data_IF_108392396154
#
_entry.id   IF_108392396154
#
_cell.length_a   1.000
_cell.length_b   1.000
_cell.length_c   1.000
_cell.angle_alpha   90.00
_cell.angle_beta   90.00
_cell.angle_gamma   90.00
#
_symmetry.space_group_name_H-M   'P 1'
#
loop_
_entity.id
_entity.type
_entity.pdbx_description
1 polymer ?
#
# COMPACT_ATOMS: atom_id res chain seq x y z
N UNK A 1 -15.11 32.51 -4.60
CA UNK A 1 -14.78 31.47 -5.66
C UNK A 1 -15.03 30.50 -5.16
N UNK A 2 -15.95 29.84 -5.23
CA UNK A 2 -16.75 28.41 -5.03
C UNK A 2 -15.40 27.23 -5.14
N UNK A 3 -14.68 26.65 -4.48
CA UNK A 3 -14.18 25.44 -4.84
C UNK A 3 -14.97 24.39 -5.14
N UNK A 4 -15.49 24.25 -5.87
CA UNK A 4 -16.26 23.12 -6.34
C UNK A 4 -15.01 21.98 -6.73
N UNK A 5 -15.44 20.90 -5.51
CA UNK A 5 -14.22 19.66 -6.16
C UNK A 5 -14.60 19.19 -7.22
N UNK A 6 -13.19 19.65 -8.32
CA UNK A 6 -13.26 18.54 -8.77
C UNK A 6 -13.22 17.29 -8.98
N UNK A 7 -14.25 16.61 -9.89
CA UNK A 7 -15.16 15.21 -9.20
C UNK A 7 -14.50 13.99 -9.77
N UNK A 8 -12.82 14.28 -9.29
CA UNK A 8 -12.58 13.29 -9.85
C UNK A 8 -11.39 12.80 -8.63
N UNK A 9 -11.75 12.09 -7.70
CA UNK A 9 -10.65 11.46 -6.40
C UNK A 9 -10.67 9.88 -7.31
N UNK A 10 -9.93 10.09 -8.48
CA UNK A 10 -9.80 9.01 -9.46
C UNK A 10 -8.37 7.95 -9.00
N UNK A 11 -8.21 6.87 -8.90
CA UNK A 11 -6.83 6.35 -9.35
C UNK A 11 -7.43 5.37 -10.30
N UNK A 12 -6.70 5.02 -11.20
CA UNK A 12 -6.37 4.04 -12.16
C UNK A 12 -5.39 2.69 -11.87
N UNK A 13 -5.32 2.45 -10.81
CA UNK A 13 -4.16 1.12 -10.82
C UNK A 13 -4.76 -0.21 -11.06
N UNK A 14 -4.25 -0.69 -11.71
CA UNK A 14 -4.50 -2.07 -12.45
C UNK A 14 -4.30 -3.16 -11.15
N UNK A 15 -5.58 -4.24 -10.92
CA UNK A 15 -5.56 -5.42 -10.07
C UNK A 15 -4.25 -6.16 -9.95
N UNK A 16 -3.00 -5.83 -9.45
CA UNK A 16 -1.81 -6.24 -9.36
C UNK A 16 -1.55 -6.36 -7.96
N UNK A 17 -0.48 -7.15 -7.49
CA UNK A 17 -0.06 -7.04 -6.04
C UNK A 17 1.58 -5.94 -6.22
N UNK A 18 2.10 -5.57 -7.65
CA UNK A 18 2.98 -5.13 -7.56
C UNK A 18 3.15 -4.35 -8.94
N UNK A 19 2.90 -3.27 -9.21
CA UNK A 19 3.46 -2.13 -9.97
C UNK A 19 4.28 -1.11 -10.60
N UNK A 20 5.29 -1.29 -10.48
CA UNK A 20 6.37 -0.22 -11.06
C UNK A 20 6.99 0.28 -12.53
N UNK A 21 7.10 1.69 -12.39
CA UNK A 21 8.16 1.97 -13.78
C UNK A 21 9.74 1.64 -13.90
N UNK A 22 10.13 1.12 -12.69
CA UNK A 22 11.56 0.66 -12.34
C UNK A 22 11.71 -0.97 -12.24
N UNK A 23 13.27 -1.29 -12.32
CA UNK A 23 13.61 -2.87 -12.16
C UNK A 23 13.05 -3.53 -11.10
N UNK A 24 12.29 -5.02 -10.96
CA UNK A 24 11.64 -5.18 -9.79
C UNK A 24 12.95 -6.88 -9.75
N UNK A 25 13.79 -6.58 -8.43
CA UNK A 25 14.80 -7.64 -8.36
C UNK A 25 15.05 -7.96 -7.10
N UNK A 26 15.89 -8.76 -6.73
CA UNK A 26 16.29 -9.41 -5.40
C UNK A 26 17.93 -9.41 -5.02
N UNK A 27 18.56 -9.76 -4.26
CA UNK A 27 19.63 -10.01 -3.61
C UNK A 27 19.95 -11.20 -3.69
N UNK A 28 21.01 -12.18 -4.55
CA UNK A 28 21.12 -13.44 -3.96
C UNK A 28 19.85 -14.59 -4.31
N UNK A 29 19.77 -15.38 -3.42
CA UNK A 29 18.41 -15.99 -4.17
C UNK A 29 17.04 -15.41 -3.44
N UNK A 30 17.03 -13.99 -3.07
CA UNK A 30 15.82 -13.14 -2.66
C UNK A 30 15.23 -12.54 -4.05
N UNK A 31 14.00 -12.69 -4.04
CA UNK A 31 12.69 -12.80 -5.17
C UNK A 31 11.68 -11.43 -4.62
N UNK A 32 11.41 -10.85 -5.71
CA UNK A 32 9.98 -10.16 -5.41
C UNK A 32 8.88 -11.11 -5.81
N UNK A 33 7.87 -11.77 -4.55
CA UNK A 33 6.65 -12.61 -5.44
C UNK A 33 5.21 -11.56 -5.90
N UNK A 34 4.42 -11.79 -6.32
CA UNK A 34 3.23 -11.38 -6.25
C UNK A 34 2.26 -12.34 -5.75
N UNK A 35 1.40 -12.54 -4.83
CA UNK A 35 0.41 -13.17 -5.16
C UNK A 35 -1.14 -12.71 -5.34
N UNK A 36 -1.64 -13.55 -5.83
CA UNK A 36 -3.35 -12.98 -5.80
C UNK A 36 -4.34 -13.04 -4.96
N UNK A 37 -5.62 -12.81 -4.84
CA UNK A 37 -6.02 -12.41 -3.84
C UNK A 37 -6.55 -13.44 -3.06
N UNK A 38 -6.44 -14.40 -3.41
CA UNK A 38 -6.37 -16.07 -2.73
C UNK A 38 -5.46 -16.80 -2.11
N UNK A 39 -3.85 -15.67 -2.27
CA UNK A 39 -3.02 -15.61 -1.77
C UNK A 39 -2.07 -16.63 -2.45
N UNK A 40 -2.41 -17.44 -3.61
CA UNK A 40 -1.52 -18.35 -4.71
C UNK A 40 -0.58 -17.49 -5.33
N UNK A 41 0.61 -17.58 -5.41
CA UNK A 41 2.00 -17.11 -6.22
C UNK A 41 1.72 -17.23 -7.46
N UNK A 42 1.43 -15.50 -7.98
CA UNK A 42 0.71 -15.83 -9.53
C UNK A 42 2.37 -14.46 -9.83
N UNK A 43 3.38 -15.33 -10.96
CA UNK A 43 4.19 -14.05 -11.52
C UNK A 43 3.41 -13.25 -12.72
N UNK A 44 1.96 -12.91 -12.97
CA UNK A 44 1.27 -12.00 -13.42
C UNK A 44 0.71 -10.89 -12.70
N UNK A 45 1.25 -11.03 -10.85
CA UNK A 45 1.12 -10.26 -10.22
C UNK A 45 1.89 -9.68 -9.83
N UNK A 46 3.07 -9.02 -10.87
CA UNK A 46 4.02 -8.33 -10.78
C UNK A 46 4.08 -7.62 -12.59
N UNK A 47 3.84 -6.50 -12.49
CA UNK A 47 4.06 -6.31 -13.89
C UNK A 47 4.72 -4.74 -13.42
N UNK A 48 5.84 -4.23 -14.49
CA UNK A 48 6.71 -2.92 -14.93
C UNK A 48 5.75 -2.28 -16.38
N UNK A 49 5.64 -1.11 -15.59
CA UNK A 49 5.25 -0.47 -17.29
C UNK A 49 6.20 0.90 -17.13
N UNK A 50 6.16 1.29 -18.49
CA UNK A 50 6.88 2.57 -19.04
C UNK A 50 6.52 3.75 -18.27
N UNK A 51 4.78 4.25 -17.83
CA UNK A 51 5.25 5.10 -16.83
C UNK A 51 3.70 4.40 -15.81
N UNK A 52 4.02 5.22 -14.30
CA UNK A 52 3.10 4.25 -13.85
C UNK A 52 1.54 4.74 -14.03
N UNK A 53 0.48 4.61 -13.33
CA UNK A 53 -0.75 4.58 -13.76
C UNK A 53 -1.27 6.02 -13.19
N UNK A 54 -2.23 7.10 -13.57
CA UNK A 54 -2.81 8.39 -13.30
C UNK A 54 -3.46 8.28 -11.93
N UNK A 55 -2.93 8.91 -11.18
CA UNK A 55 -3.20 8.87 -9.69
C UNK A 55 -3.57 10.86 -8.79
N UNK A 56 -4.81 10.85 -9.07
CA UNK A 56 -4.54 12.56 -8.37
C UNK A 56 -4.21 12.78 -7.28
N UNK A 57 -2.99 12.88 -6.99
CA UNK A 57 -1.71 12.83 -5.93
C UNK A 57 -2.37 14.22 -4.80
N UNK A 58 -2.91 15.37 -5.62
CA UNK A 58 -3.37 16.30 -4.54
C UNK A 58 -4.65 16.28 -4.14
N UNK A 59 -5.16 15.33 -4.51
CA UNK A 59 -6.45 14.76 -3.75
C UNK A 59 -5.81 14.10 -2.64
N UNK A 60 -4.98 13.02 -2.87
CA UNK A 60 -4.37 12.16 -1.75
C UNK A 60 -3.67 12.63 -0.83
N UNK A 61 -3.22 13.85 -0.95
CA UNK A 61 -2.26 14.54 -0.42
C UNK A 61 -4.27 15.66 0.57
N UNK A 62 -4.55 15.93 -0.13
CA UNK A 62 -5.76 16.80 0.59
C UNK A 62 -6.58 16.24 1.68
N UNK A 63 -7.15 14.69 1.42
CA UNK A 63 -7.63 13.85 1.87
C UNK A 63 -7.03 12.71 2.86
N UNK A 64 -5.43 13.16 2.93
CA UNK A 64 -4.97 12.49 4.10
C UNK A 64 -5.32 13.36 5.55
N UNK A 65 -5.19 11.72 6.44
CA UNK A 65 -5.81 11.91 8.00
C UNK A 65 -4.32 12.16 8.74
N UNK A 66 -3.36 11.49 8.33
CA UNK A 66 -2.20 11.65 8.82
C UNK A 66 -1.18 12.35 7.63
N UNK A 67 -0.14 13.36 8.35
CA UNK A 67 0.63 14.08 7.23
C UNK A 67 2.25 13.83 8.06
N UNK A 68 3.29 13.16 7.91
CA UNK A 68 4.17 13.11 8.12
C UNK A 68 5.35 13.76 7.22
N UNK A 69 6.47 14.60 7.60
CA UNK A 69 7.53 14.61 6.66
C UNK A 69 8.61 13.34 6.74
N UNK A 70 8.87 12.45 7.52
CA UNK A 70 9.22 10.93 7.41
C UNK A 70 8.22 10.12 8.00
N UNK A 71 8.00 8.72 7.38
CA UNK A 71 7.10 8.06 8.17
C UNK A 71 8.29 6.79 8.95
N UNK A 72 8.63 6.89 10.00
CA UNK A 72 9.60 6.04 10.82
C UNK A 72 8.51 5.57 11.73
N UNK A 73 9.48 4.65 12.52
CA UNK A 73 8.94 3.96 13.51
C UNK A 73 8.42 4.96 14.93
N UNK A 74 8.94 5.79 15.38
CA UNK A 74 8.12 6.35 16.37
C UNK A 74 6.77 6.89 15.80
N UNK A 75 6.76 7.07 14.54
CA UNK A 75 5.45 7.99 14.36
C UNK A 75 4.60 6.85 13.99
N UNK A 76 4.47 5.32 13.43
CA UNK A 76 4.04 4.46 13.45
C UNK A 76 3.55 4.32 15.06
N UNK A 77 4.47 3.78 15.91
CA UNK A 77 4.19 3.67 17.40
C UNK A 77 3.36 4.71 17.84
N UNK A 78 3.39 5.90 17.50
CA UNK A 78 2.58 7.20 18.34
C UNK A 78 1.75 7.50 17.84
N UNK A 79 1.56 7.26 16.52
CA UNK A 79 0.07 7.66 15.61
C UNK A 79 -0.70 6.46 14.93
N UNK A 80 -0.02 5.60 14.49
CA UNK A 80 -0.48 4.85 13.48
C UNK A 80 -0.99 3.14 14.25
N UNK A 81 0.18 2.77 15.12
CA UNK A 81 -0.23 1.39 15.73
C UNK A 81 -1.52 0.70 16.85
N UNK A 82 -2.75 0.39 16.74
CA UNK A 82 -3.39 0.16 17.19
C UNK A 82 -4.48 1.33 17.28
N UNK A 83 -4.14 2.22 16.59
CA UNK A 83 -5.02 3.43 16.37
C UNK A 83 -5.57 3.77 15.18
N UNK A 84 -5.03 2.80 13.71
CA UNK A 84 -5.46 2.86 12.60
C UNK A 84 -6.35 1.11 12.36
N UNK A 85 -6.85 1.04 11.39
CA UNK A 85 -7.07 -0.40 10.82
C UNK A 85 -6.96 0.33 8.86
N UNK A 86 -7.77 -0.29 8.06
CA UNK A 86 -7.51 -0.19 6.77
C UNK A 86 -8.79 0.72 6.45
N UNK A 87 -9.66 0.83 7.33
CA UNK A 87 -11.11 1.30 7.38
C UNK A 87 -11.48 1.94 8.47
N UNK A 88 -11.85 3.34 8.40
CA UNK A 88 -11.84 4.07 9.64
C UNK A 88 -13.29 3.69 10.85
N UNK A 89 -14.39 3.16 9.93
CA UNK A 89 -15.08 2.57 10.88
C UNK A 89 -16.34 1.48 10.66
N UNK A 90 -15.95 0.18 10.17
CA UNK A 90 -16.44 -0.82 9.69
C UNK A 90 -18.02 -1.11 10.92
N UNK A 91 -19.28 -0.84 10.01
CA UNK A 91 -19.37 -1.14 9.11
C UNK A 91 -20.46 0.00 8.31
N UNK A 92 -20.34 1.40 8.74
CA UNK A 92 -20.41 2.74 8.63
C UNK A 92 -20.04 3.35 7.99
N UNK A 93 -18.65 3.31 8.04
CA UNK A 93 -17.44 4.24 7.16
C UNK A 93 -16.79 3.11 6.45
N UNK A 94 -16.28 3.20 4.55
CA UNK A 94 -15.98 2.22 4.30
C UNK A 94 -14.89 3.49 3.37
N UNK A 95 -14.74 4.40 4.23
CA UNK A 95 -13.52 5.49 4.04
C UNK A 95 -11.97 4.82 4.00
N UNK A 96 -11.58 4.60 3.71
CA UNK A 96 -9.55 4.01 4.26
C UNK A 96 -9.20 5.23 5.15
N UNK A 97 -8.39 4.55 5.77
CA UNK A 97 -7.05 5.57 6.24
C UNK A 97 -6.10 5.91 5.38
N UNK A 98 -5.64 7.54 5.27
CA UNK A 98 -5.19 7.82 3.97
C UNK A 98 -3.68 8.73 5.09
N UNK A 99 -2.63 7.87 4.82
CA UNK A 99 -1.41 8.54 5.55
C UNK A 99 -0.42 9.26 4.03
N UNK A 100 -0.18 10.23 4.43
CA UNK A 100 0.84 11.09 3.10
C UNK A 100 1.94 10.90 4.28
N UNK A 101 3.13 11.20 2.86
CA UNK A 101 4.70 10.76 3.57
C UNK A 101 5.59 11.93 2.69
N UNK A 102 5.73 13.26 3.34
CA UNK A 102 6.14 14.13 2.31
C UNK A 102 7.81 13.56 1.87
N UNK A 103 8.58 12.84 2.87
CA UNK A 103 9.96 12.00 2.74
C UNK A 103 9.32 10.31 2.26
N UNK A 104 11.00 10.59 3.70
CA UNK A 104 10.84 8.70 3.06
C UNK A 104 9.80 8.17 3.59
N UNK A 105 9.39 6.68 3.70
CA UNK A 105 9.31 5.57 4.18
C UNK A 105 10.17 4.67 4.84
N UNK A 106 10.37 4.70 6.25
CA UNK A 106 11.34 3.79 7.21
C UNK A 106 11.36 2.82 8.35
N UNK A 107 10.09 2.46 7.89
CA UNK A 107 9.07 1.54 9.11
C UNK A 107 10.23 -0.39 8.98
N UNK A 108 10.11 -0.46 10.28
CA UNK A 108 10.89 -1.92 11.39
C UNK A 108 10.58 -1.97 12.33
N UNK A 109 11.05 -3.69 12.51
CA UNK A 109 10.72 -4.49 14.28
C UNK A 109 9.45 -4.73 13.77
N UNK A 110 8.88 -5.22 14.71
CA UNK A 110 7.12 -5.70 14.75
C UNK A 110 5.90 -4.55 15.09
N UNK A 111 5.67 -4.35 13.57
CA UNK A 111 4.97 -3.13 13.49
C UNK A 111 4.08 -3.02 12.46
N UNK A 112 2.50 -2.77 12.39
CA UNK A 112 1.15 -2.74 11.47
C UNK A 112 1.18 -1.84 11.20
N UNK A 113 1.00 -1.55 9.64
CA UNK A 113 0.81 -0.17 9.69
C UNK A 113 -0.18 -0.63 8.59
N UNK A 114 -1.72 0.43 8.47
CA UNK A 114 -2.84 0.22 7.55
C UNK A 114 -3.52 0.97 6.88
N UNK A 115 -4.06 1.34 5.84
CA UNK A 115 -4.30 2.32 4.79
C UNK A 115 -3.50 2.40 3.48
N UNK A 116 -4.20 3.14 3.00
CA UNK A 116 -3.55 3.98 1.64
C UNK A 116 -2.14 4.81 2.35
N UNK A 117 -1.39 4.52 1.82
CA UNK A 117 0.25 5.34 2.07
C UNK A 117 0.24 5.73 1.06
N UNK A 118 0.78 7.03 0.59
CA UNK A 118 1.11 8.41 -0.18
C UNK A 118 2.53 8.63 -0.06
N UNK A 119 3.94 7.97 -0.44
CA UNK A 119 5.13 8.85 -0.03
C UNK A 119 5.67 9.04 -1.76
N UNK A 120 5.79 10.62 -1.04
CA UNK A 120 6.31 11.79 -1.96
C UNK A 120 7.62 11.63 -1.87
N UNK A 121 8.40 11.09 -1.08
CA UNK A 121 10.28 10.55 -1.14
C UNK A 121 10.54 9.61 -1.69
N UNK A 122 11.90 8.93 -1.91
CA UNK A 122 12.35 8.63 -2.82
C UNK A 122 12.72 7.05 -2.74
N UNK A 123 12.32 7.34 -1.05
CA UNK A 123 12.45 5.51 -0.78
C UNK A 123 11.40 5.05 -0.10
N UNK A 124 11.57 3.89 -0.19
CA UNK A 124 10.81 2.73 0.70
C UNK A 124 11.41 1.80 1.23
N UNK A 125 11.18 2.32 2.74
CA UNK A 125 12.20 0.89 3.41
C UNK A 125 11.61 0.27 4.43
N UNK A 126 11.02 -1.15 4.13
CA UNK A 126 10.29 -2.27 5.89
C UNK A 126 10.98 -2.94 5.44
N UNK A 127 11.53 -3.07 6.99
CA UNK A 127 12.17 -3.79 7.39
C UNK A 127 11.93 -5.10 9.10
N UNK A 128 12.53 -5.90 8.75
CA UNK A 128 12.21 -7.17 10.08
C UNK A 128 10.94 -7.88 10.16
N UNK A 129 9.92 -7.68 10.81
CA UNK A 129 8.77 -7.71 10.86
C UNK A 129 8.00 -7.27 10.67
N UNK A 130 8.12 -5.96 9.71
CA UNK A 130 6.83 -4.97 9.66
C UNK A 130 5.99 -5.59 8.87
N UNK A 131 4.93 -5.33 8.74
CA UNK A 131 3.54 -5.46 8.11
C UNK A 131 2.90 -4.43 7.47
N UNK A 132 2.29 -4.24 6.56
CA UNK A 132 1.71 -3.10 5.93
C UNK A 132 0.65 -3.89 5.51
N UNK A 133 -0.71 -3.53 5.55
CA UNK A 133 -2.10 -4.28 4.93
C UNK A 133 -2.70 -2.75 4.18
N UNK A 134 -2.65 -2.22 3.17
CA UNK A 134 -3.25 -1.71 2.52
C UNK A 134 -2.33 -1.13 1.38
N UNK A 135 -2.26 0.24 1.02
CA UNK A 135 -1.89 0.76 -0.83
C UNK A 135 -0.31 1.04 -0.15
N UNK A 136 0.63 1.08 -0.95
CA UNK A 136 1.55 1.98 -0.92
C UNK A 136 1.96 2.43 -2.28
N UNK A 137 1.46 4.00 -2.35
CA UNK A 137 1.68 4.52 -3.63
C UNK A 137 3.40 5.09 -3.58
N UNK A 138 4.16 5.33 -4.10
CA UNK A 138 5.69 5.73 -3.69
C UNK A 138 5.67 6.10 -5.47
N UNK A 139 5.34 6.72 -6.06
CA UNK A 139 5.47 6.99 -7.73
C UNK A 139 6.83 7.97 -7.80
N UNK A 140 7.51 8.67 -6.54
CA UNK A 140 8.32 9.30 -6.72
C UNK A 140 9.76 8.34 -6.02
N UNK A 141 9.77 7.00 -5.60
CA UNK A 141 10.73 6.27 -5.18
C UNK A 141 11.73 5.99 -6.35
N UNK A 142 12.99 6.57 -6.53
CA UNK A 142 13.88 6.46 -7.90
C UNK A 142 14.84 5.88 -7.21
N UNK A 143 15.07 6.10 -5.60
CA UNK A 143 16.17 5.09 -4.99
C UNK A 143 16.04 3.67 -5.04
N UNK A 144 14.51 3.26 -4.47
CA UNK A 144 14.11 1.80 -3.78
C UNK A 144 13.21 2.04 -3.42
N UNK A 145 12.45 0.57 -3.34
CA UNK A 145 11.74 0.20 -2.68
C UNK A 145 11.90 -1.28 -1.98
N UNK A 146 12.65 -1.11 -1.03
CA UNK A 146 13.10 -2.08 -0.36
C UNK A 146 11.94 -3.03 0.68
N UNK A 147 11.97 -4.16 0.65
CA UNK A 147 11.28 -5.00 1.13
C UNK A 147 11.80 -6.21 2.32
N UNK A 148 12.20 -5.69 3.24
CA UNK A 148 13.01 -7.08 3.90
C UNK A 148 12.30 -7.88 4.40
N UNK A 149 11.52 -8.76 4.14
CA UNK A 149 10.62 -9.89 4.43
C UNK A 149 11.19 -10.73 5.40
N UNK A 150 11.10 -10.83 6.78
CA UNK A 150 11.05 -11.50 7.76
C UNK A 150 10.60 -12.64 7.93
N UNK A 151 11.03 -13.88 8.55
CA UNK A 151 10.26 -14.63 8.58
C UNK A 151 10.52 -16.05 7.43
N UNK A 152 9.50 -16.97 7.31
CA UNK A 152 9.25 -17.60 6.10
C UNK A 152 8.85 -16.99 5.02
N UNK A 153 9.30 -17.94 3.83
CA UNK A 153 8.47 -17.94 2.28
C UNK A 153 7.05 -17.64 2.59
N UNK A 154 6.46 -16.99 2.02
CA UNK A 154 4.82 -17.10 2.18
C UNK A 154 4.61 -15.83 3.10
N UNK A 155 5.03 -15.39 3.98
CA UNK A 155 4.80 -14.33 5.25
C UNK A 155 4.81 -13.23 4.78
N UNK A 156 3.57 -12.79 3.73
CA UNK A 156 3.56 -11.41 3.01
C UNK A 156 4.01 -10.14 3.73
N UNK A 157 4.71 -9.61 3.32
CA UNK A 157 5.16 -8.45 4.71
C UNK A 157 4.34 -6.79 3.82
N UNK A 158 3.92 -7.20 2.93
CA UNK A 158 2.30 -6.35 2.53
C UNK A 158 1.80 -7.37 1.89
N UNK A 159 0.28 -6.97 3.03
CA UNK A 159 -1.04 -7.51 2.25
C UNK A 159 -1.62 -6.17 1.41
N UNK A 160 -1.84 -6.04 0.25
CA UNK A 160 -2.82 -5.04 -0.47
C UNK A 160 -1.97 -4.77 -2.13
N UNK A 161 -1.26 -3.38 -2.03
CA UNK A 161 -0.36 -3.14 -3.30
C UNK A 161 0.44 -2.67 -3.28
N UNK A 162 1.58 -2.87 -3.82
CA UNK A 162 2.59 -1.35 -4.25
C UNK A 162 2.75 -1.38 -5.03
N UNK A 163 2.44 0.41 -5.54
CA UNK A 163 2.86 1.14 -6.64
C UNK A 163 4.03 1.78 -6.87
N UNK A 164 5.59 1.75 -7.03
CA UNK A 164 6.70 2.22 -7.16
C UNK A 164 6.98 3.25 -8.52
N UNK A 165 8.07 3.83 -8.42
CA UNK A 165 8.36 4.46 -8.90
C UNK A 165 9.83 3.93 -9.86
N UNK A 166 10.74 4.59 -10.40
CA UNK A 166 11.89 4.23 -11.48
C UNK A 166 12.91 3.53 -10.22
N UNK A 167 12.91 3.69 -8.93
CA UNK A 167 13.79 2.70 -8.21
C UNK A 167 12.66 1.40 -7.87
N UNK A 168 11.69 1.12 -8.50
CA UNK A 168 11.72 -0.39 -8.27
C UNK A 168 11.00 -0.56 -6.77
N UNK A 169 10.91 -2.27 -6.94
CA UNK A 169 10.80 -3.13 -6.06
C UNK A 169 11.48 -4.08 -5.17
N UNK A 170 13.10 -4.26 -4.69
CA UNK A 170 13.80 -4.75 -4.15
C UNK A 170 14.16 -5.50 -2.88
N UNK A 171 13.78 -6.79 -3.43
CA UNK A 171 14.06 -7.59 -2.36
C UNK A 171 15.40 -7.87 -1.32
N UNK A 172 15.24 -7.26 -0.53
CA UNK A 172 16.54 -7.40 0.56
C UNK A 172 16.27 -8.33 1.98
N UNK A 173 17.38 -9.06 2.25
CA UNK A 173 16.87 -9.74 3.45
C UNK A 173 16.58 -10.96 3.15
N UNK A 174 15.44 -11.54 3.21
CA UNK A 174 15.04 -12.91 2.73
C UNK A 174 13.92 -13.17 1.23
N UNK A 175 12.75 -12.29 1.64
CA UNK A 175 11.94 -12.03 0.26
C UNK A 175 10.94 -10.96 0.48
N UNK A 176 10.65 -10.51 -0.61
CA UNK A 176 9.09 -9.78 -0.97
C UNK A 176 8.12 -10.14 -1.16
N UNK A 177 7.11 -10.47 -0.52
CA UNK A 177 6.20 -10.78 -0.84
C UNK A 177 4.90 -10.68 -0.57
N UNK A 178 4.29 -9.71 -2.15
CA UNK A 178 3.34 -8.81 -1.85
C UNK A 178 2.28 -9.50 -2.49
N UNK A 179 0.64 -9.57 -1.59
CA UNK A 179 -0.22 -10.78 -1.84
C UNK A 179 -1.71 -9.70 -1.85
N UNK A 180 -2.10 -9.66 -3.27
CA UNK A 180 -3.38 -8.84 -3.75
C UNK A 180 -4.31 -8.75 -2.59
N UNK A 181 -4.76 -7.62 -2.42
CA UNK A 181 -6.02 -7.51 -1.42
C UNK A 181 -7.26 -6.60 -2.53
N UNK A 182 -7.79 -7.06 -3.34
CA UNK A 182 -8.92 -6.52 -4.13
C UNK A 182 -9.83 -5.24 -3.37
N UNK A 183 -9.55 -5.33 -2.31
CA UNK A 183 -11.04 -4.45 -1.76
C UNK A 183 -9.96 -3.22 -1.58
N UNK A 184 -8.60 -3.21 -1.53
CA UNK A 184 -8.01 -2.18 -0.88
C UNK A 184 -7.34 -1.67 -2.25
N UNK A 185 -7.12 -2.40 -3.19
CA UNK A 185 -6.89 -1.00 -4.68
C UNK A 185 -8.38 -0.60 -4.93
N UNK A 186 -9.52 -1.11 -5.08
CA UNK A 186 -10.65 -0.64 -5.16
C UNK A 186 -11.05 0.17 -4.40
N UNK A 187 -10.45 0.31 -3.15
CA UNK A 187 -10.56 1.71 -1.73
C UNK A 187 -9.75 2.55 -2.75
N UNK A 188 -8.85 2.48 -3.06
CA UNK A 188 -7.59 3.37 -3.35
C UNK A 188 -7.53 3.76 -5.02
N UNK A 189 -8.78 3.43 -5.56
CA UNK A 189 -9.37 3.84 -7.02
C UNK A 189 -10.48 4.82 -6.71
N UNK A 190 -10.69 4.48 -5.26
CA UNK A 190 -12.37 5.28 -5.45
C UNK A 190 -12.02 6.43 -3.90
N UNK A 191 -10.89 6.61 -3.69
CA UNK A 191 -10.13 6.77 -2.20
C UNK A 191 -10.93 8.60 -1.94
N UNK A 192 -11.73 9.39 -2.81
CA UNK A 192 -12.70 10.22 -2.03
C UNK A 192 -14.35 10.08 -2.23
N UNK A 193 -14.60 8.69 -3.30
CA UNK A 193 -15.61 8.69 -3.35
C UNK A 193 -16.43 8.09 -1.99
N UNK A 194 -17.59 7.85 -1.39
CA UNK A 194 -18.36 6.85 -1.01
C UNK A 194 -18.04 5.57 -1.73
N UNK A 195 -16.96 4.24 -1.22
CA UNK A 195 -17.31 3.00 -1.50
C UNK A 195 -18.67 2.40 -1.67
N UNK A 196 -19.47 3.38 -2.89
CA UNK A 196 -20.73 2.85 -3.23
C UNK A 196 -20.65 1.47 -3.93
N UNK A 197 -21.22 0.31 -3.24
CA UNK A 197 -21.06 -1.09 -3.74
C UNK A 197 -20.27 -2.15 -2.73
N UNK A 198 -19.78 -1.88 -1.39
CA UNK A 198 -19.55 -3.20 -0.83
C UNK A 198 -21.23 -3.63 -0.48
N UNK A 199 -21.80 -4.32 -1.43
CA UNK A 199 -23.14 -5.36 -0.87
C UNK A 199 -22.54 -6.29 0.47
N UNK A 200 -22.61 -5.56 1.40
CA UNK A 200 -22.85 -6.56 2.51
C UNK A 200 -23.25 -7.74 2.42
N UNK A 201 -22.99 -8.55 1.57
CA UNK A 201 -23.47 -9.79 1.68
C UNK A 201 -24.19 -10.10 3.01
N UNK A 202 -25.46 -9.74 3.76
CA UNK A 202 -26.10 -10.12 5.08
C UNK A 202 -26.39 -11.81 5.02
N UNK A 203 -25.35 -12.88 5.20
CA UNK A 203 -24.62 -13.34 5.38
C UNK A 203 -23.67 -14.29 6.58
N UNK A 204 -23.74 -14.38 7.55
CA UNK A 204 -23.23 -15.26 8.48
C UNK A 204 -21.46 -15.60 8.29
N UNK A 205 -21.53 -14.70 9.24
CA UNK A 205 -20.22 -14.89 10.08
C UNK A 205 -20.58 -15.76 11.40
N UNK A 206 -21.09 -17.06 11.42
CA UNK A 206 -21.22 -17.84 12.61
C UNK A 206 -19.56 -18.01 13.32
N UNK A 207 -19.45 -17.78 14.72
CA UNK A 207 -18.18 -17.73 15.59
C UNK A 207 -19.14 -19.55 15.20
N UNK A 208 -17.96 -20.33 15.67
CA UNK A 208 -17.83 -21.54 16.51
C UNK A 208 -16.63 -21.64 16.67
#
# INVERSE_FOLDING_TARGET
MELTPDDTSTANAPKKAVITSGANSGSGSHIVNGYDDLGNPDPTMIETFTTLPSVNQDALRAFADYSFDELGNNEVDNYLSGKTSFWKDPPANTQPWIIHVAGDLKVSGNRYVFGIIFVEGDEVDIAGSARIHGVIYAPNATISTEIHGGGNPGDQPVMGQIIAGTGGVYARGNHADVQLVEEYVDAFNNFGGDIVDVEVVSGSWKQS
#
